data_IF_236341354925
#
_entry.id   IF_236341354925
#
_cell.length_a   1.000
_cell.length_b   1.000
_cell.length_c   1.000
_cell.angle_alpha   90.00
_cell.angle_beta   90.00
_cell.angle_gamma   90.00
#
_symmetry.space_group_name_H-M   'P 1'
#
loop_
_entity.id
_entity.type
_entity.pdbx_description
1 polymer ?
#
# COMPACT_ATOMS: atom_id res chain seq x y z
N UNK A 1 -16.82 13.08 0.82
CA UNK A 1 -16.24 11.92 1.04
C UNK A 1 -17.29 10.65 1.18
N UNK A 2 -18.56 10.90 2.19
CA UNK A 2 -19.10 10.03 2.66
C UNK A 2 -19.45 9.00 1.31
N UNK A 3 -20.52 10.19 0.30
CA UNK A 3 -20.82 9.36 -0.65
C UNK A 3 -20.04 9.26 -2.32
N UNK A 4 -18.91 9.19 -1.48
CA UNK A 4 -17.50 8.77 -2.54
C UNK A 4 -17.30 7.07 -1.69
N UNK A 5 -17.12 7.13 -0.81
CA UNK A 5 -17.00 5.68 -0.23
C UNK A 5 -17.87 4.94 0.17
N UNK A 6 -19.20 5.05 0.42
CA UNK A 6 -20.30 4.05 0.90
C UNK A 6 -21.25 3.81 -0.24
N UNK A 7 -22.31 2.79 -0.09
CA UNK A 7 -22.92 2.32 -1.31
C UNK A 7 -22.27 1.71 -2.35
N UNK A 8 -21.17 2.04 -2.24
CA UNK A 8 -20.82 1.41 -3.90
C UNK A 8 -20.85 -0.27 -4.13
N UNK A 9 -20.93 -0.34 -5.25
CA UNK A 9 -21.17 -1.55 -5.99
C UNK A 9 -20.77 -2.16 -7.52
N UNK A 10 -19.98 -3.01 -7.36
CA UNK A 10 -19.41 -3.94 -8.80
C UNK A 10 -20.31 -4.85 -9.41
N UNK A 11 -20.33 -4.76 -10.24
CA UNK A 11 -20.75 -6.42 -11.34
C UNK A 11 -19.87 -6.62 -12.71
N UNK A 12 -20.24 -7.53 -13.40
CA UNK A 12 -18.80 -7.72 -14.64
C UNK A 12 -20.51 -7.82 -16.08
N UNK A 13 -20.35 -6.87 -17.16
CA UNK A 13 -20.67 -7.29 -18.19
C UNK A 13 -19.77 -7.90 -18.99
N UNK A 14 -20.37 -8.69 -19.59
CA UNK A 14 -19.71 -9.71 -20.90
C UNK A 14 -20.88 -9.97 -21.75
N UNK A 15 -20.51 -9.34 -23.31
CA UNK A 15 -21.49 -9.39 -24.44
C UNK A 15 -22.95 -8.82 -23.81
N UNK A 16 -23.77 -9.60 -23.69
CA UNK A 16 -25.18 -9.30 -23.56
C UNK A 16 -25.21 -9.93 -22.35
N UNK A 17 -24.80 -10.05 -21.49
CA UNK A 17 -24.79 -10.69 -20.06
C UNK A 17 -24.34 -9.99 -19.11
N UNK A 18 -24.88 -9.58 -17.98
CA UNK A 18 -24.62 -9.04 -16.69
C UNK A 18 -24.24 -9.52 -15.72
N UNK A 19 -23.58 -9.74 -14.48
CA UNK A 19 -23.89 -10.30 -13.35
C UNK A 19 -24.71 -9.99 -12.37
N UNK A 20 -25.11 -10.88 -10.88
CA UNK A 20 -25.75 -9.65 -10.02
C UNK A 20 -24.53 -8.48 -9.75
N UNK A 21 -25.10 -7.56 -8.90
CA UNK A 21 -24.32 -6.32 -8.32
C UNK A 21 -23.71 -7.20 -6.89
N UNK A 22 -22.42 -6.78 -6.97
CA UNK A 22 -21.97 -7.34 -5.34
C UNK A 22 -21.43 -5.25 -4.53
N UNK A 23 -21.44 -5.27 -3.30
CA UNK A 23 -21.03 -4.29 -2.56
C UNK A 23 -19.63 -4.44 -2.26
N UNK A 24 -19.07 -3.14 -2.75
CA UNK A 24 -17.55 -3.23 -2.57
C UNK A 24 -17.56 -2.13 -1.31
N UNK A 25 -16.33 -2.81 -0.41
CA UNK A 25 -16.31 -2.21 1.29
C UNK A 25 -15.18 -1.77 1.11
N UNK A 26 -13.87 -2.07 0.41
CA UNK A 26 -12.70 -1.42 0.57
C UNK A 26 -12.32 -1.07 -0.86
N UNK A 27 -11.28 -0.20 -0.62
CA UNK A 27 -10.68 0.50 -1.81
C UNK A 27 -11.18 1.41 -2.42
N UNK A 28 -10.83 2.18 -3.41
CA UNK A 28 -11.71 3.48 -4.28
C UNK A 28 -11.48 3.08 -5.48
N UNK A 29 -12.27 3.76 -6.33
CA UNK A 29 -12.95 3.57 -7.95
C UNK A 29 -11.41 3.97 -8.58
N UNK A 30 -11.17 2.90 -9.50
CA UNK A 30 -10.06 3.29 -10.35
C UNK A 30 -10.57 4.24 -11.32
N UNK A 31 -9.74 5.28 -12.17
CA UNK A 31 -9.49 6.43 -12.71
C UNK A 31 -10.87 7.47 -12.10
N UNK A 32 -10.45 7.48 -10.79
CA UNK A 32 -11.20 8.51 -9.90
C UNK A 32 -10.21 9.50 -9.70
N UNK A 33 -10.60 10.74 -9.28
CA UNK A 33 -9.66 12.05 -8.71
C UNK A 33 -9.23 11.87 -7.75
N UNK A 34 -10.11 11.51 -6.78
CA UNK A 34 -10.03 11.39 -5.43
C UNK A 34 -9.36 9.99 -5.08
N UNK A 35 -8.96 9.04 -5.70
CA UNK A 35 -8.66 7.78 -5.56
C UNK A 35 -6.64 7.84 -5.45
N UNK A 36 -6.20 9.09 -5.92
CA UNK A 36 -4.92 9.08 -5.56
C UNK A 36 -3.90 9.54 -4.40
N UNK A 37 -5.09 11.06 -4.25
CA UNK A 37 -5.43 11.56 -3.03
C UNK A 37 -5.54 10.85 -1.67
N UNK A 38 -6.87 9.94 -1.46
CA UNK A 38 -6.78 9.10 -0.46
C UNK A 38 -5.51 8.01 -0.35
N UNK A 39 -5.39 7.48 -1.42
CA UNK A 39 -4.24 6.34 -0.99
C UNK A 39 -2.75 7.26 -0.53
N UNK A 40 -2.26 8.59 -1.12
CA UNK A 40 -1.44 8.98 -0.26
C UNK A 40 -1.83 9.22 0.89
N UNK A 41 -2.81 9.79 1.67
CA UNK A 41 -2.92 10.21 2.69
C UNK A 41 -3.16 8.67 3.85
N UNK A 42 -3.63 7.40 2.97
CA UNK A 42 -3.40 6.27 3.67
C UNK A 42 -1.95 5.47 3.62
N UNK A 43 -1.23 5.86 2.92
CA UNK A 43 0.66 5.35 2.85
C UNK A 43 1.33 5.95 3.67
N UNK A 44 0.90 7.37 4.09
CA UNK A 44 1.82 8.72 4.44
C UNK A 44 3.07 8.32 5.74
N UNK A 45 2.23 7.64 6.73
CA UNK A 45 2.57 7.17 7.98
C UNK A 45 3.99 6.11 7.58
N UNK A 46 4.06 5.08 6.97
CA UNK A 46 4.83 4.22 6.69
C UNK A 46 6.07 4.91 6.82
N UNK A 47 6.45 6.21 6.28
CA UNK A 47 7.84 6.98 6.26
C UNK A 47 8.34 6.91 7.48
N UNK A 48 7.74 6.90 8.75
CA UNK A 48 8.02 6.22 9.94
C UNK A 48 7.80 5.21 10.09
N UNK A 49 7.52 4.16 9.69
CA UNK A 49 7.69 2.75 10.57
C UNK A 49 8.46 2.36 11.54
N UNK A 50 9.82 2.75 10.57
CA UNK A 50 11.15 2.20 11.64
C UNK A 50 11.87 3.35 12.25
N UNK A 51 12.85 3.23 12.91
CA UNK A 51 13.70 3.86 13.49
C UNK A 51 14.74 3.90 12.65
N UNK A 52 15.01 3.52 12.01
CA UNK A 52 16.27 2.22 11.01
C UNK A 52 15.80 2.54 9.31
N UNK A 53 17.07 3.28 8.99
CA UNK A 53 16.84 3.38 7.85
C UNK A 53 16.31 4.68 7.67
N UNK A 54 16.19 5.01 6.31
CA UNK A 54 15.29 6.23 5.40
C UNK A 54 14.66 5.53 4.49
N UNK A 55 13.15 5.43 4.44
CA UNK A 55 11.86 5.43 3.60
C UNK A 55 11.41 6.67 3.14
N UNK A 56 11.46 6.27 1.49
CA UNK A 56 11.19 7.34 0.54
C UNK A 56 9.62 7.01 -0.17
N UNK A 57 8.76 7.40 -0.52
CA UNK A 57 7.71 7.11 -1.24
C UNK A 57 6.76 8.10 -2.24
N UNK A 58 7.02 7.30 -3.46
CA UNK A 58 6.14 8.06 -5.00
C UNK A 58 5.00 7.37 -5.11
N UNK A 59 3.60 7.83 -4.96
CA UNK A 59 2.58 7.19 -5.59
C UNK A 59 2.69 6.03 -4.85
N UNK A 60 2.25 5.09 -5.09
CA UNK A 60 3.06 3.58 -4.78
C UNK A 60 4.21 2.39 -4.68
N UNK A 61 5.31 3.39 -5.30
CA UNK A 61 6.56 2.89 -5.18
C UNK A 61 6.74 3.60 -4.01
N UNK A 62 7.52 2.27 -2.90
CA UNK A 62 7.92 2.51 -1.96
C UNK A 62 9.67 2.30 -1.89
N UNK A 63 10.57 2.82 -1.69
CA UNK A 63 12.05 2.65 -1.58
C UNK A 63 12.61 2.92 -0.18
N UNK A 64 13.40 2.18 0.64
CA UNK A 64 13.92 2.03 1.75
C UNK A 64 15.26 1.90 1.51
N UNK A 65 16.26 2.87 2.08
CA UNK A 65 17.60 2.79 1.95
C UNK A 65 18.22 2.36 3.97
N UNK A 66 19.32 1.88 3.86
CA UNK A 66 20.15 1.65 5.12
C UNK A 66 21.45 1.87 5.07
N UNK A 67 21.79 2.46 5.66
CA UNK A 67 23.77 3.38 5.66
C UNK A 67 24.02 2.23 6.68
N UNK A 68 25.33 2.01 6.97
CA UNK A 68 26.13 1.43 8.33
C UNK A 68 27.47 1.38 7.58
N UNK A 69 28.57 1.27 9.00
CA UNK A 69 30.04 1.24 8.84
C UNK A 69 30.60 0.10 8.16
N UNK A 70 30.01 -1.19 8.34
CA UNK A 70 30.38 -2.23 7.16
C UNK A 70 28.96 -2.74 6.69
N UNK A 71 29.33 -4.14 6.57
CA UNK A 71 28.27 -4.64 5.42
C UNK A 71 27.37 -5.99 6.37
N UNK A 72 27.99 -5.83 7.45
CA UNK A 72 27.55 -6.80 8.75
C UNK A 72 25.76 -5.71 9.61
N UNK A 73 27.13 -4.52 9.90
CA UNK A 73 26.05 -3.61 10.25
C UNK A 73 24.89 -3.17 9.14
N UNK A 74 24.82 -3.27 7.67
CA UNK A 74 24.03 -2.58 6.89
C UNK A 74 23.05 -4.33 6.70
N UNK A 75 23.38 -4.99 6.74
CA UNK A 75 22.45 -6.37 6.59
C UNK A 75 21.33 -6.22 7.99
N UNK A 76 22.30 -6.29 9.14
CA UNK A 76 21.14 -6.34 10.35
C UNK A 76 20.49 -5.28 10.24
N UNK A 77 20.69 -3.99 9.81
CA UNK A 77 19.94 -3.01 9.89
C UNK A 77 18.91 -2.92 8.95
N UNK A 78 18.96 -4.04 7.34
CA UNK A 78 18.19 -3.82 6.52
C UNK A 78 17.55 -5.07 7.14
N UNK A 79 17.32 -5.97 8.10
CA UNK A 79 16.55 -6.61 8.65
C UNK A 79 15.84 -6.32 9.61
N UNK A 80 16.00 -5.77 9.87
CA UNK A 80 15.48 -4.70 10.93
C UNK A 80 14.46 -3.68 10.38
N UNK A 81 14.53 -3.75 9.54
CA UNK A 81 13.89 -2.26 8.92
C UNK A 81 12.62 -3.23 7.66
N UNK A 82 13.22 -4.37 7.04
CA UNK A 82 12.25 -4.89 6.43
C UNK A 82 11.04 -5.54 7.28
N UNK A 83 11.64 -6.07 8.90
CA UNK A 83 10.62 -6.53 9.71
C UNK A 83 9.57 -5.77 9.84
N UNK A 84 10.02 -4.48 10.29
CA UNK A 84 9.49 -3.08 10.60
C UNK A 84 8.51 -3.16 9.32
N UNK A 85 8.58 -2.97 8.12
CA UNK A 85 7.94 -2.86 7.20
C UNK A 85 7.14 -3.60 7.02
N UNK A 86 6.97 -4.83 6.84
CA UNK A 86 6.28 -6.25 7.09
C UNK A 86 4.83 -5.59 7.93
N UNK A 87 5.55 -5.78 9.18
CA UNK A 87 4.60 -5.22 10.61
C UNK A 87 3.56 -4.31 10.09
N UNK A 88 4.69 -2.83 9.94
CA UNK A 88 3.17 -2.13 8.72
C UNK A 88 2.27 -2.51 8.08
N UNK A 89 2.81 -3.09 6.65
CA UNK A 89 1.92 -3.04 5.92
C UNK A 89 1.04 -4.54 6.60
N UNK A 90 1.18 -5.68 7.13
CA UNK A 90 0.04 -6.24 7.78
C UNK A 90 -0.97 -5.60 8.53
N UNK A 91 -0.79 -4.65 9.70
CA UNK A 91 -1.09 -3.43 10.46
C UNK A 91 -2.23 -2.54 9.21
N UNK A 92 -1.92 -2.47 8.23
CA UNK A 92 -2.64 -1.35 6.99
C UNK A 92 -3.19 -2.51 6.30
N UNK A 93 -3.28 -4.25 6.21
CA UNK A 93 -3.66 -4.98 5.64
C UNK A 93 -3.58 -4.74 4.07
N UNK A 94 -2.40 -4.56 3.55
CA UNK A 94 -1.97 -4.11 2.38
C UNK A 94 -0.42 -5.56 2.28
N UNK A 95 -0.65 -5.84 1.00
CA UNK A 95 0.01 -7.33 0.64
C UNK A 95 1.01 -7.22 0.19
N UNK A 96 2.72 -7.21 0.87
CA UNK A 96 3.48 -7.12 -0.23
C UNK A 96 3.90 -8.36 -1.15
N UNK A 97 3.92 -7.54 -2.02
CA UNK A 97 4.10 -8.57 -3.47
C UNK A 97 5.99 -8.68 -3.36
N UNK A 98 6.32 -9.95 -2.61
CA UNK A 98 7.20 -10.86 -2.34
C UNK A 98 7.93 -11.75 -4.02
N UNK A 99 6.95 -11.39 -5.12
CA UNK A 99 7.39 -11.71 -6.13
C UNK A 99 7.68 -11.11 -7.41
N UNK A 100 7.25 -9.58 -7.16
CA UNK A 100 8.23 -8.63 -7.99
C UNK A 100 9.26 -8.95 -8.36
N UNK A 101 10.21 -8.98 -9.70
CA UNK A 101 11.26 -8.92 -9.71
C UNK A 101 12.30 -7.93 -9.24
#
# INVERSE_FOLDING_TARGET
LKSYLTDRHQYVFLGNTQSSKRAINCGVPQGSVLGPLLFLIYINDIAKCSSIGKIRIFADDTSAFVEGHDIKEVIVNSEILMNDLNNWFKANKLTLNSNKP
#
